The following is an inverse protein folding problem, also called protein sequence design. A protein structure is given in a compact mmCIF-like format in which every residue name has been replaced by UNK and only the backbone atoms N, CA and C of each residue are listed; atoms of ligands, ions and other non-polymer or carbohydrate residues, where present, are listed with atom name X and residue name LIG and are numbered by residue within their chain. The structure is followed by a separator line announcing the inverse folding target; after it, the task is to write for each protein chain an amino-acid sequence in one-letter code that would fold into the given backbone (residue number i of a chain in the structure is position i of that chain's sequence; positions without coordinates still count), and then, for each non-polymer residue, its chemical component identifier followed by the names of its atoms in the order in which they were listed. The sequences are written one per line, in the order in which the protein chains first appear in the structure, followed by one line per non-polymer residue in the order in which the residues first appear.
data_IF_236289834364
#
_entry.id   IF_236289834364
#
_cell.length_a   1.000
_cell.length_b   1.000
_cell.length_c   1.000
_cell.angle_alpha   90.00
_cell.angle_beta   90.00
_cell.angle_gamma   90.00
#
_symmetry.space_group_name_H-M   'P 1'
#
loop_
_entity.id
_entity.type
_entity.pdbx_description
1 polymer ?
#
# COMPACT_ATOMS: atom_id res chain seq x y z
N UNK A 1 -0.51 -30.59 14.72
CA UNK A 1 0.02 -30.45 15.63
C UNK A 1 1.20 -31.69 15.94
N UNK A 2 0.98 -33.00 15.81
CA UNK A 2 1.85 -33.84 15.58
C UNK A 2 3.18 -33.33 14.67
N UNK A 3 2.85 -33.14 13.87
CA UNK A 3 3.83 -32.64 12.57
C UNK A 3 4.62 -31.70 13.11
N UNK A 4 4.39 -30.79 13.78
CA UNK A 4 5.00 -29.79 14.52
C UNK A 4 6.19 -29.80 15.15
N UNK A 5 5.39 -30.60 16.26
CA UNK A 5 6.15 -31.93 17.14
C UNK A 5 7.58 -32.02 16.45
N UNK A 6 7.40 -33.10 15.70
CA UNK A 6 8.22 -33.61 14.61
C UNK A 6 9.45 -32.96 14.33
N UNK A 7 8.79 -31.80 13.34
CA UNK A 7 10.03 -30.77 13.10
C UNK A 7 10.77 -30.20 13.86
N UNK A 8 10.35 -29.77 15.43
CA UNK A 8 11.51 -29.18 16.44
C UNK A 8 12.12 -30.35 16.86
N UNK A 9 11.67 -31.61 16.83
CA UNK A 9 12.06 -32.60 17.39
C UNK A 9 13.53 -32.84 16.56
N UNK A 10 13.60 -32.59 15.35
CA UNK A 10 14.08 -33.01 13.79
C UNK A 10 15.53 -32.03 14.21
N UNK A 11 14.98 -30.33 14.27
CA UNK A 11 16.08 -29.18 14.92
C UNK A 11 16.48 -29.53 16.21
N UNK A 12 16.17 -29.81 17.15
CA UNK A 12 16.95 -29.96 18.38
C UNK A 12 18.08 -31.21 18.13
N UNK A 13 17.90 -32.33 17.02
CA UNK A 13 18.57 -33.58 16.91
C UNK A 13 20.02 -33.30 15.74
N UNK A 14 20.00 -31.21 14.95
CA UNK A 14 20.88 -31.00 14.47
C UNK A 14 21.69 -30.18 15.83
N UNK A 15 23.33 -30.58 15.51
CA UNK A 15 24.28 -30.08 15.86
C UNK A 15 24.39 -28.69 15.29
N UNK A 16 24.14 -28.35 14.04
CA UNK A 16 24.01 -27.36 12.51
C UNK A 16 22.64 -26.26 12.89
N UNK A 17 21.80 -26.59 13.51
CA UNK A 17 20.35 -26.04 13.49
C UNK A 17 20.36 -26.01 14.62
N UNK A 18 19.20 -24.43 14.65
CA UNK A 18 18.72 -23.82 15.84
C UNK A 18 17.44 -23.45 15.93
N UNK A 19 16.49 -23.97 16.92
CA UNK A 19 14.75 -23.58 17.02
C UNK A 19 14.89 -22.15 17.64
N UNK A 20 14.69 -21.01 16.47
CA UNK A 20 15.42 -20.25 16.58
C UNK A 20 13.83 -19.22 17.07
N UNK A 21 12.85 -19.68 16.48
CA UNK A 21 11.34 -18.95 16.52
C UNK A 21 10.16 -19.70 15.74
N UNK A 22 9.13 -19.04 15.58
CA UNK A 22 7.71 -19.78 15.53
C UNK A 22 7.04 -18.61 14.83
N UNK A 23 6.51 -18.80 14.17
CA UNK A 23 5.14 -17.97 13.35
C UNK A 23 4.27 -18.64 12.91
N UNK A 24 2.98 -18.04 12.88
CA UNK A 24 1.99 -18.18 11.87
C UNK A 24 1.57 -16.52 11.20
N UNK A 25 1.28 -16.78 10.31
CA UNK A 25 0.56 -15.72 9.53
C UNK A 25 -1.16 -15.45 9.47
N UNK A 26 -1.48 -14.80 9.79
CA UNK A 26 -2.94 -14.30 9.71
C UNK A 26 -3.71 -14.38 8.64
N UNK A 27 -4.11 -15.33 7.98
CA UNK A 27 -5.26 -15.48 6.91
C UNK A 27 -6.05 -14.29 6.80
N UNK A 28 -6.72 -13.76 7.65
CA UNK A 28 -7.87 -12.42 7.46
C UNK A 28 -7.55 -11.51 8.87
N UNK A 29 -6.58 -10.99 9.08
CA UNK A 29 -6.66 -10.03 10.31
C UNK A 29 -6.77 -8.44 9.71
N UNK A 30 -7.67 -8.08 8.61
CA UNK A 30 -7.60 -6.88 8.14
C UNK A 30 -9.32 -6.63 7.92
N UNK A 31 -10.03 -8.13 7.89
CA UNK A 31 -11.32 -8.06 7.62
C UNK A 31 -12.47 -8.37 9.40
N UNK A 32 -13.44 -7.75 8.91
CA UNK A 32 -14.41 -8.22 10.29
C UNK A 32 -14.49 -9.92 10.17
N UNK A 33 -14.45 -10.42 11.87
CA UNK A 33 -14.84 -11.65 12.22
C UNK A 33 -13.61 -12.15 13.36
N UNK A 34 -13.89 -13.69 13.82
CA UNK A 34 -13.32 -14.05 14.75
C UNK A 34 -12.18 -14.74 14.33
N UNK A 35 -11.94 -15.06 13.01
CA UNK A 35 -11.19 -15.80 12.14
C UNK A 35 -9.40 -15.16 12.84
N UNK A 36 -9.00 -14.42 12.89
CA UNK A 36 -8.21 -14.28 13.39
C UNK A 36 -7.44 -14.62 15.19
N UNK A 37 -8.38 -14.55 15.65
CA UNK A 37 -8.70 -14.55 17.39
C UNK A 37 -8.39 -16.16 17.25
N UNK A 38 -9.38 -16.80 16.64
CA UNK A 38 -9.51 -18.29 16.43
C UNK A 38 -7.89 -19.28 15.90
N UNK A 39 -7.23 -18.48 15.07
CA UNK A 39 -6.24 -19.24 14.53
C UNK A 39 -4.77 -18.57 15.60
N UNK A 40 -4.96 -17.21 16.19
CA UNK A 40 -3.86 -16.83 17.64
C UNK A 40 -4.02 -18.06 18.50
N UNK A 41 -5.57 -18.07 18.95
CA UNK A 41 -5.73 -19.24 19.86
C UNK A 41 -4.86 -20.45 20.09
N UNK A 42 -5.23 -20.93 18.58
CA UNK A 42 -5.00 -22.34 18.04
C UNK A 42 -3.69 -22.34 18.06
N UNK A 43 -2.65 -21.01 17.65
CA UNK A 43 -1.45 -21.34 17.76
C UNK A 43 -0.42 -21.12 18.58
N UNK A 44 -1.24 -20.18 19.69
CA UNK A 44 -0.55 -20.65 21.24
C UNK A 44 -1.05 -22.10 21.93
N UNK A 45 -1.74 -23.09 21.61
CA UNK A 45 -1.69 -24.09 22.05
C UNK A 45 -1.22 -25.33 21.57
N UNK A 46 -0.49 -25.07 20.25
CA UNK A 46 0.64 -25.53 19.26
C UNK A 46 2.27 -24.84 20.02
N UNK A 47 2.26 -23.87 20.36
CA UNK A 47 3.63 -23.39 21.09
C UNK A 47 3.29 -23.79 22.64
N UNK A 48 2.50 -23.67 23.11
CA UNK A 48 2.87 -24.50 24.56
C UNK A 48 2.88 -25.82 24.64
N UNK A 49 2.80 -26.72 23.69
CA UNK A 49 3.30 -28.15 23.82
C UNK A 49 4.28 -27.99 23.46
N UNK A 50 5.44 -27.32 23.17
CA UNK A 50 6.78 -27.97 22.74
C UNK A 50 7.70 -26.56 23.56
N UNK A 51 9.13 -26.84 23.43
CA UNK A 51 9.83 -25.74 24.06
C UNK A 51 10.33 -24.52 23.51
N UNK A 52 9.87 -23.35 23.93
CA UNK A 52 9.62 -21.90 24.14
C UNK A 52 10.73 -21.18 22.66
N UNK A 53 10.83 -21.13 22.18
CA UNK A 53 12.05 -20.53 21.24
C UNK A 53 12.18 -19.38 20.91
N UNK A 54 13.47 -18.98 21.11
CA UNK A 54 13.28 -17.08 21.33
C UNK A 54 12.37 -16.21 21.16
N UNK A 55 12.04 -16.32 19.68
CA UNK A 55 10.97 -15.37 18.90
C UNK A 55 9.94 -16.19 18.24
N UNK A 56 8.08 -15.75 18.92
CA UNK A 56 7.39 -15.78 18.90
C UNK A 56 6.84 -14.91 18.35
N UNK A 57 6.02 -15.14 17.21
CA UNK A 57 5.28 -13.97 16.57
C UNK A 57 4.05 -14.25 15.47
N UNK A 58 3.02 -13.76 15.67
CA UNK A 58 1.76 -13.85 15.02
C UNK A 58 1.10 -12.59 13.81
N UNK A 59 1.61 -11.43 14.19
CA UNK A 59 0.93 -10.10 13.89
C UNK A 59 2.04 -9.93 13.04
N UNK A 60 0.87 -9.38 12.13
CA UNK A 60 1.31 -8.63 10.86
C UNK A 60 0.78 -7.34 11.20
N UNK A 61 1.01 -6.31 10.36
CA UNK A 61 0.22 -4.69 10.06
C UNK A 61 -0.96 -4.75 10.97
N UNK A 62 -2.07 -5.46 10.51
CA UNK A 62 -3.49 -5.15 11.02
C UNK A 62 -3.35 -6.04 11.98
N UNK A 63 -3.09 -7.08 12.64
CA UNK A 63 -3.17 -7.68 13.93
C UNK A 63 -2.28 -6.97 14.88
N UNK A 64 -1.11 -6.06 14.64
CA UNK A 64 -0.21 -5.37 15.42
C UNK A 64 -0.63 -4.26 15.63
N UNK A 65 -2.34 -3.71 15.32
CA UNK A 65 -3.01 -2.46 15.47
C UNK A 65 -3.80 -2.86 15.85
N UNK A 66 -4.99 -3.97 16.13
CA UNK A 66 -6.17 -4.48 16.16
C UNK A 66 -6.40 -5.39 17.56
N UNK A 67 -5.24 -5.98 18.18
CA UNK A 67 -5.11 -7.15 18.60
C UNK A 67 -4.00 -6.84 19.89
N UNK A 68 -4.04 -6.75 21.12
CA UNK A 68 -2.60 -7.20 22.11
C UNK A 68 -2.23 -9.08 22.19
N UNK A 69 -1.03 -8.49 21.50
CA UNK A 69 -0.28 -9.85 21.54
C UNK A 69 0.24 -10.35 22.28
N UNK A 70 0.30 -10.13 23.86
CA UNK A 70 1.07 -10.57 25.13
C UNK A 70 1.75 -11.43 24.58
N UNK A 71 1.07 -13.18 23.81
CA UNK A 71 1.92 -13.81 24.10
C UNK A 71 3.19 -14.00 23.13
N UNK A 72 3.13 -13.42 21.87
CA UNK A 72 4.06 -12.94 20.71
C UNK A 72 4.87 -11.90 21.35
N UNK A 73 6.24 -12.13 21.23
CA UNK A 73 7.46 -11.47 21.25
C UNK A 73 7.97 -10.17 20.51
N UNK A 74 7.64 -11.03 19.39
CA UNK A 74 8.20 -9.70 18.26
C UNK A 74 6.80 -9.76 17.06
N UNK A 75 6.58 -8.97 16.34
CA UNK A 75 5.74 -8.05 15.24
C UNK A 75 6.41 -8.08 13.82
N UNK A 76 5.50 -8.36 12.64
CA UNK A 76 5.94 -8.33 11.50
C UNK A 76 5.48 -7.28 10.88
N UNK A 77 5.75 -5.82 10.68
CA UNK A 77 4.95 -4.58 10.47
C UNK A 77 5.04 -4.65 8.64
N UNK A 78 4.64 -4.78 7.92
CA UNK A 78 4.27 -4.12 6.54
C UNK A 78 3.99 -2.98 6.26
N UNK A 79 2.60 -2.91 5.55
CA UNK A 79 2.42 -1.50 5.12
C UNK A 79 1.90 -0.72 6.44
N UNK A 80 2.07 -0.85 7.13
CA UNK A 80 1.58 0.03 8.70
C UNK A 80 2.88 0.65 9.39
N UNK A 81 3.75 0.13 8.92
CA UNK A 81 5.67 0.95 8.96
C UNK A 81 5.47 2.40 8.13
N UNK A 82 4.96 2.39 6.69
CA UNK A 82 4.99 3.03 5.98
C UNK A 82 3.58 4.35 5.85
N UNK A 83 3.12 3.88 7.15
CA UNK A 83 2.04 4.71 7.86
C UNK A 83 0.60 4.56 6.99
N UNK A 84 -0.10 3.31 6.60
CA UNK A 84 -1.04 3.04 6.16
C UNK A 84 -1.66 1.68 6.31
N UNK A 85 -2.98 2.13 7.00
CA UNK A 85 -3.98 1.01 7.21
C UNK A 85 -4.12 0.07 5.94
N UNK A 86 -4.25 -1.31 6.67
CA UNK A 86 -4.08 -2.34 5.52
C UNK A 86 -5.81 -2.29 5.02
N UNK A 87 -6.75 -2.10 5.91
CA UNK A 87 -8.26 -1.87 5.30
C UNK A 87 -8.57 -0.49 5.98
N UNK A 88 -9.93 -0.49 5.08
CA UNK A 88 -11.23 0.45 5.94
C UNK A 88 -11.54 -0.15 6.96
N UNK A 89 -11.69 -1.61 7.36
CA UNK A 89 -12.02 -1.78 8.55
C UNK A 89 -10.65 -2.18 9.82
N UNK A 90 -9.78 -2.06 9.41
CA UNK A 90 -8.23 -1.61 10.69
C UNK A 90 -8.95 -0.12 10.93
N UNK A 91 -8.52 0.40 9.92
CA UNK A 91 -8.91 2.16 10.33
C UNK A 91 -10.05 2.60 10.99
N UNK A 92 -11.10 2.31 10.71
CA UNK A 92 -12.22 2.54 11.05
C UNK A 92 -11.96 2.01 13.00
N UNK A 93 -11.25 0.55 13.25
CA UNK A 93 -11.35 0.04 14.74
C UNK A 93 -9.81 0.24 15.15
N UNK A 94 -9.22 1.04 14.67
CA UNK A 94 -7.98 1.41 15.62
C UNK A 94 -7.98 3.13 16.34
N UNK A 95 -7.58 3.07 17.32
CA UNK A 95 -7.62 4.61 17.55
C UNK A 95 -6.07 5.34 17.45
N UNK A 96 -5.12 4.36 16.98
CA UNK A 96 -4.25 4.76 16.17
C UNK A 96 -4.34 5.84 14.91
N UNK A 97 -3.28 7.11 15.12
CA UNK A 97 -3.43 7.78 13.71
C UNK A 97 -1.90 7.78 13.10
N UNK A 98 -2.18 6.90 11.89
CA UNK A 98 -0.64 6.29 11.19
C UNK A 98 -0.57 7.41 10.04
N UNK A 99 0.74 8.28 10.11
CA UNK A 99 1.17 8.95 9.29
C UNK A 99 2.23 8.39 7.96
N UNK A 100 1.76 8.90 6.79
CA UNK A 100 2.51 8.16 5.62
C UNK A 100 3.52 9.01 5.75
N UNK A 101 5.08 7.88 5.47
CA UNK A 101 5.99 8.59 5.72
C UNK A 101 6.87 8.81 4.21
N UNK A 102 6.12 8.08 3.24
CA UNK A 102 6.68 8.04 2.07
C UNK A 102 6.21 8.93 1.31
N UNK A 103 6.92 9.50 -0.17
CA UNK A 103 5.94 10.08 -1.11
C UNK A 103 6.73 9.73 -2.48
N UNK A 104 6.40 9.59 -3.20
CA UNK A 104 6.65 9.71 -4.52
C UNK A 104 6.49 10.77 -5.32
N UNK A 105 7.50 10.99 -5.78
CA UNK A 105 7.65 12.53 -6.46
C UNK A 105 7.90 12.77 -8.00
N UNK A 106 7.59 13.36 -8.19
CA UNK A 106 8.49 14.12 -9.86
C UNK A 106 8.09 15.55 -10.26
N UNK A 107 8.33 16.35 -11.11
CA UNK A 107 8.26 17.38 -11.54
C UNK A 107 7.92 17.63 -13.03
N UNK A 108 7.77 18.44 -13.22
CA UNK A 108 6.45 19.04 -14.70
C UNK A 108 7.59 19.09 -15.68
N UNK A 109 7.71 18.57 -17.14
CA UNK A 109 8.81 19.05 -17.71
C UNK A 109 8.12 19.89 -19.11
N UNK A 110 6.73 19.49 -19.13
CA UNK A 110 6.03 20.61 -19.85
C UNK A 110 4.39 20.59 -19.46
N UNK A 111 4.64 22.22 -20.09
CA UNK A 111 2.81 22.79 -20.13
C UNK A 111 2.39 22.51 -21.51
N UNK A 112 1.17 22.79 -21.75
CA UNK A 112 0.65 22.87 -23.13
C UNK A 112 -0.81 23.63 -22.74
N UNK A 113 -1.11 24.65 -23.64
CA UNK A 113 -2.97 24.60 -23.81
C UNK A 113 -3.31 23.92 -24.25
N UNK A 114 -4.75 23.28 -24.12
CA UNK A 114 -5.66 22.52 -25.27
C UNK A 114 -6.92 23.29 -25.13
N UNK A 115 -7.77 23.28 -26.63
CA UNK A 115 -8.39 24.31 -26.51
C UNK A 115 -9.23 22.97 -27.07
N UNK A 116 -11.10 23.50 -27.33
CA UNK A 116 -11.99 22.44 -26.86
C UNK A 116 -11.85 21.18 -28.00
N UNK A 117 -12.03 20.66 -27.69
CA UNK A 117 -12.20 19.63 -28.64
C UNK A 117 -11.06 18.52 -28.96
N UNK A 118 -9.29 19.17 -28.79
CA UNK A 118 -8.64 18.64 -28.77
C UNK A 118 -8.40 17.45 -27.83
N UNK A 119 -7.82 16.46 -28.17
CA UNK A 119 -7.22 15.29 -27.30
C UNK A 119 -5.91 14.89 -26.83
N UNK A 120 -5.72 14.46 -25.74
CA UNK A 120 -4.28 13.79 -25.51
C UNK A 120 -4.06 12.31 -25.36
N UNK A 121 -3.46 11.89 -25.43
CA UNK A 121 -2.70 10.37 -25.06
C UNK A 121 -3.40 9.38 -25.92
N UNK A 122 -2.72 7.90 -25.98
CA UNK A 122 -3.06 7.05 -26.59
C UNK A 122 -4.84 6.64 -26.91
N UNK A 123 -4.94 6.43 -27.51
CA UNK A 123 -6.17 6.22 -28.04
C UNK A 123 -7.38 7.13 -27.99
N UNK A 124 -6.58 8.37 -27.77
CA UNK A 124 -7.52 9.47 -27.63
C UNK A 124 -8.56 9.60 -26.66
N UNK A 125 -8.27 9.06 -25.19
CA UNK A 125 -9.14 8.16 -24.11
C UNK A 125 -9.91 9.81 -23.45
N UNK A 126 -8.79 11.09 -24.00
CA UNK A 126 -9.67 12.40 -23.03
C UNK A 126 -9.12 13.24 -23.87
N UNK A 127 -10.39 13.88 -24.11
CA UNK A 127 -11.18 15.06 -25.13
C UNK A 127 -11.30 16.45 -24.22
N UNK A 128 -10.33 17.24 -24.47
CA UNK A 128 -11.09 18.59 -23.80
C UNK A 128 -12.18 19.20 -24.39
N UNK A 129 -13.29 19.79 -23.65
CA UNK A 129 -14.36 19.91 -23.26
C UNK A 129 -14.63 21.99 -22.87
N UNK A 130 -13.38 22.02 -22.46
CA UNK A 130 -13.04 23.65 -22.56
C UNK A 130 -11.38 23.91 -22.73
N UNK A 131 -11.08 25.17 -22.85
CA UNK A 131 -9.90 25.24 -23.15
C UNK A 131 -9.56 24.94 -21.39
N UNK A 132 -7.99 24.78 -21.41
CA UNK A 132 -7.53 23.90 -20.16
C UNK A 132 -5.65 24.49 -20.53
N UNK A 133 -5.10 24.09 -19.63
CA UNK A 133 -3.71 23.84 -19.45
C UNK A 133 -3.47 21.75 -19.25
N UNK A 134 -2.73 20.98 -19.42
CA UNK A 134 -1.72 20.07 -18.98
C UNK A 134 -0.41 20.41 -18.97
N UNK A 135 -0.10 19.18 -18.29
CA UNK A 135 1.07 19.27 -17.76
C UNK A 135 1.76 17.98 -18.09
N UNK A 136 3.09 17.47 -18.68
CA UNK A 136 3.20 16.46 -19.08
C UNK A 136 4.23 15.70 -17.54
N UNK A 137 4.26 14.76 -17.09
CA UNK A 137 5.17 13.85 -15.97
C UNK A 137 6.48 13.19 -16.52
N UNK A 138 7.39 12.80 -16.24
CA UNK A 138 8.46 11.95 -17.09
C UNK A 138 8.20 10.66 -16.34
N UNK A 139 7.38 10.28 -16.41
CA UNK A 139 6.99 8.94 -15.09
C UNK A 139 5.96 7.91 -16.01
N UNK A 140 5.97 6.93 -16.24
CA UNK A 140 4.93 5.71 -16.92
C UNK A 140 5.21 4.68 -16.01
N UNK A 141 4.56 3.63 -16.96
CA UNK A 141 4.15 2.30 -16.42
C UNK A 141 5.45 1.82 -16.61
N UNK A 142 6.66 2.38 -16.83
CA UNK A 142 7.95 1.57 -17.04
C UNK A 142 8.73 1.90 -16.12
N UNK A 143 8.17 2.95 -15.14
CA UNK A 143 8.49 3.06 -13.67
C UNK A 143 7.97 2.96 -12.28
N UNK A 144 6.51 1.80 -12.75
CA UNK A 144 5.71 1.27 -12.01
C UNK A 144 4.72 2.25 -11.70
N UNK A 145 4.34 3.44 -12.60
CA UNK A 145 2.95 3.98 -12.55
C UNK A 145 2.04 3.42 -13.16
N UNK A 146 1.40 2.85 -12.32
CA UNK A 146 0.37 1.62 -13.21
C UNK A 146 -0.83 2.22 -14.33
N UNK A 147 -0.96 2.05 -15.55
CA UNK A 147 -2.27 2.64 -16.74
C UNK A 147 -3.25 2.87 -15.59
N UNK A 148 -3.96 1.78 -14.63
CA UNK A 148 -4.87 2.10 -13.30
C UNK A 148 -5.08 3.61 -13.04
N UNK A 149 -4.09 4.37 -12.67
CA UNK A 149 -4.19 5.47 -12.53
C UNK A 149 -4.91 6.69 -13.62
N UNK A 150 -5.25 6.52 -14.55
CA UNK A 150 -6.24 7.37 -15.48
C UNK A 150 -6.93 7.71 -14.70
N UNK A 151 -7.34 9.06 -14.62
CA UNK A 151 -8.31 9.40 -13.56
C UNK A 151 -8.63 9.56 -12.44
N UNK A 152 -6.99 9.22 -11.73
CA UNK A 152 -6.85 9.29 -10.06
C UNK A 152 -6.49 10.76 -10.40
N UNK A 153 -6.02 11.20 -9.29
CA UNK A 153 -5.30 12.60 -8.96
C UNK A 153 -4.17 12.91 -8.18
N UNK A 154 -2.79 13.27 -8.37
CA UNK A 154 -1.83 13.74 -8.07
C UNK A 154 -2.12 15.28 -7.75
N UNK A 155 -0.99 15.99 -6.93
CA UNK A 155 -0.98 16.93 -6.01
C UNK A 155 0.40 17.92 -6.91
N UNK A 156 -0.32 18.97 -7.09
CA UNK A 156 0.67 20.12 -7.92
C UNK A 156 0.10 21.34 -7.13
N UNK A 157 1.37 21.88 -6.42
CA UNK A 157 1.41 23.10 -5.68
C UNK A 157 0.44 23.41 -4.68
N UNK A 158 -0.09 22.20 -4.34
CA UNK A 158 -1.20 21.59 -3.24
C UNK A 158 -2.85 21.59 -4.19
N UNK A 159 -2.91 21.70 -5.32
CA UNK A 159 -3.98 21.72 -6.08
C UNK A 159 -3.80 20.36 -6.64
N UNK A 160 -5.39 19.29 -6.31
CA UNK A 160 -5.70 18.51 -6.93
C UNK A 160 -5.98 18.25 -8.59
N UNK A 161 -5.04 17.76 -9.56
CA UNK A 161 -4.69 17.75 -10.90
C UNK A 161 -5.13 16.24 -10.94
N UNK A 162 -5.69 16.26 -12.04
CA UNK A 162 -6.54 14.96 -12.60
C UNK A 162 -5.40 14.55 -13.60
N UNK A 163 -5.57 13.06 -13.42
CA UNK A 163 -4.72 11.96 -14.73
C UNK A 163 -5.37 11.82 -15.71
N UNK A 164 -5.09 12.53 -16.82
CA UNK A 164 -6.03 12.64 -18.17
C UNK A 164 -5.47 12.22 -19.61
N UNK A 165 -5.83 11.32 -19.89
CA UNK A 165 -6.17 9.93 -21.06
C UNK A 165 -5.00 9.08 -20.39
N UNK A 166 -4.28 7.92 -20.99
CA UNK A 166 -4.16 6.77 -20.22
C UNK A 166 -2.53 7.14 -19.99
N UNK A 167 -2.13 6.82 -19.04
CA UNK A 167 -0.09 6.65 -19.07
C UNK A 167 -0.10 5.57 -19.87
N UNK A 168 1.50 6.75 -20.20
CA UNK A 168 1.71 5.86 -21.20
C UNK A 168 3.59 5.26 -20.67
N UNK A 169 4.53 4.92 -21.53
CA UNK A 169 5.41 4.57 -20.78
C UNK A 169 6.41 5.05 -20.16
N UNK A 170 6.44 5.81 -20.34
CA UNK A 170 7.56 7.42 -19.90
C UNK A 170 7.06 8.53 -19.58
N UNK A 171 5.65 8.47 -19.59
CA UNK A 171 4.89 9.67 -19.45
C UNK A 171 3.62 9.80 -19.16
N UNK A 172 3.46 10.78 -18.02
CA UNK A 172 2.07 10.75 -17.87
C UNK A 172 1.54 12.27 -17.54
N UNK A 173 -0.02 12.24 -18.09
CA UNK A 173 -0.43 13.62 -18.52
C UNK A 173 -1.48 13.87 -17.27
N UNK A 174 -1.61 14.97 -16.97
CA UNK A 174 -2.47 15.71 -15.91
C UNK A 174 -2.78 17.00 -16.06
N UNK A 175 -4.15 17.04 -16.40
CA UNK A 175 -4.86 18.54 -16.32
C UNK A 175 -4.45 19.50 -14.75
N UNK A 176 -4.15 20.77 -15.02
CA UNK A 176 -3.19 21.73 -14.29
C UNK A 176 -4.05 23.31 -14.36
N UNK A 177 -3.90 24.00 -13.14
CA UNK A 177 -4.19 25.04 -12.94
C UNK A 177 -3.02 26.12 -13.88
N UNK A 178 -3.46 27.77 -14.13
CA UNK A 178 -3.05 28.47 -14.51
C UNK A 178 -1.28 28.80 -14.49
N UNK A 179 -1.47 28.48 -13.11
CA UNK A 179 -0.14 29.30 -12.37
C UNK A 179 0.93 27.92 -12.24
N UNK A 180 0.66 27.06 -12.65
CA UNK A 180 1.35 25.80 -12.89
C UNK A 180 2.34 26.36 -13.97
N UNK A 181 3.80 25.98 -13.34
CA UNK A 181 4.66 25.92 -14.63
C UNK A 181 5.41 24.84 -14.34
N UNK A 182 6.25 24.55 -15.78
CA UNK A 182 7.74 23.73 -15.58
C UNK A 182 8.67 23.55 -15.02
N UNK A 183 8.90 22.54 -14.15
CA UNK A 183 9.91 22.44 -13.32
C UNK A 183 9.14 22.38 -11.74
N UNK A 184 7.77 22.86 -11.77
CA UNK A 184 7.05 22.51 -10.38
C UNK A 184 6.89 20.99 -10.02
N UNK A 185 6.76 21.25 -8.72
CA UNK A 185 7.25 19.85 -8.50
C UNK A 185 5.59 19.15 -7.82
N UNK A 186 5.64 17.84 -8.47
CA UNK A 186 4.44 17.03 -8.20
C UNK A 186 4.20 16.17 -7.45
N UNK A 187 3.24 15.54 -6.39
CA UNK A 187 3.52 14.42 -5.53
C UNK A 187 2.62 13.40 -5.96
N UNK A 188 3.06 12.13 -6.82
CA UNK A 188 1.76 11.51 -7.05
C UNK A 188 1.62 10.80 -6.65
N UNK A 189 2.16 10.45 -5.33
CA UNK A 189 1.41 9.51 -4.22
C UNK A 189 1.31 10.03 -3.06
N UNK A 190 0.72 11.61 -2.87
CA UNK A 190 0.46 11.22 -1.57
C UNK A 190 -0.54 10.27 -0.38
N UNK A 191 0.10 10.58 0.59
CA UNK A 191 -0.69 10.15 1.65
C UNK A 191 -2.52 9.77 1.52
N UNK A 192 -2.74 8.37 1.39
CA UNK A 192 -4.53 7.65 1.40
C UNK A 192 -5.19 8.89 1.86
N UNK A 193 -5.41 9.79 2.20
CA UNK A 193 -6.31 10.71 2.71
C UNK A 193 -7.34 11.02 1.75
N UNK A 194 -6.07 11.50 0.26
CA UNK A 194 -7.51 11.70 -1.07
C UNK A 194 -7.78 10.49 -2.16
N UNK A 195 -6.76 8.96 -2.11
CA UNK A 195 -7.14 8.28 -2.66
C UNK A 195 -8.51 8.01 -1.93
N UNK A 196 -10.23 8.26 -2.75
CA UNK A 196 -11.41 7.81 -2.34
C UNK A 196 -10.86 6.28 -3.62
N UNK A 197 -10.89 5.32 -2.75
CA UNK A 197 -10.39 3.89 -3.87
C UNK A 197 -10.98 3.98 -4.74
N UNK A 198 -10.41 3.63 -6.02
CA UNK A 198 -10.70 3.03 -7.51
C UNK A 198 -11.35 1.75 -6.75
N UNK A 199 -12.73 1.28 -6.66
CA UNK A 199 -12.97 0.47 -6.61
C UNK A 199 -11.81 -0.64 -7.67
N UNK A 200 -11.43 -1.82 -7.01
CA UNK A 200 -10.85 -2.35 -7.71
C UNK A 200 -11.59 -3.40 -8.56
N UNK A 201 -11.64 -3.70 -9.61
CA UNK A 201 -12.30 -4.62 -10.23
C UNK A 201 -11.06 -5.30 -10.14
N UNK A 202 -11.60 -6.65 -9.64
CA UNK A 202 -10.55 -8.16 -10.08
C UNK A 202 -10.87 -8.52 -11.24
#
# INVERSE_FOLDING_TARGET
VEEYKDVVDIINKKDDLVFEGVFTHFASADEPGDSMNEQYEFFKDIVNQVEKPNYIHSQNSAASLLMDGQFCNAIRLGISLYGYYPSQYVRDNVKVHLRPSAQLVTEIVQVKSLKVGETVSYGRTFTAEKEMKIAILPVGYADGYLRAMQGAYVNVNGHQCEVVGRVCMDQTIVSVPDDVKMGDKVILMLSLIHISEPTRPY
#
